data_IF_214453606785
#
_entry.id   IF_214453606785
#
_cell.length_a   1.000
_cell.length_b   1.000
_cell.length_c   1.000
_cell.angle_alpha   90.00
_cell.angle_beta   90.00
_cell.angle_gamma   90.00
#
_symmetry.space_group_name_H-M   'P 1'
#
loop_
_entity.id
_entity.type
_entity.pdbx_description
1 polymer ?
#
# COMPACT_ATOMS: atom_id res chain seq x y z
N UNK A 1 2.12 -13.95 0.41
CA UNK A 1 1.12 -13.09 -0.15
C UNK A 1 1.40 -13.85 -1.77
N UNK A 2 0.92 -14.77 -2.05
CA UNK A 2 1.06 -15.81 -3.34
C UNK A 2 -0.42 -16.09 -3.77
N UNK A 3 -1.04 -15.51 -4.88
CA UNK A 3 -2.25 -15.68 -5.06
C UNK A 3 -3.41 -14.72 -4.90
N UNK A 4 -2.47 -13.47 -5.84
CA UNK A 4 -3.79 -12.42 -5.71
C UNK A 4 -5.21 -13.10 -6.63
N UNK A 5 -6.19 -12.98 -6.52
CA UNK A 5 -6.86 -13.26 -7.55
C UNK A 5 -6.95 -12.68 -8.49
N UNK A 6 -8.25 -12.87 -9.95
CA UNK A 6 -7.98 -12.11 -10.85
C UNK A 6 -8.63 -10.73 -10.63
N UNK A 7 -9.74 -10.72 -10.09
CA UNK A 7 -10.19 -9.25 -9.41
C UNK A 7 -9.62 -8.32 -8.59
N UNK A 8 -8.42 -8.75 -7.73
CA UNK A 8 -7.68 -8.03 -7.48
C UNK A 8 -6.76 -7.51 -8.36
N UNK A 9 -6.20 -7.65 -9.17
CA UNK A 9 -5.43 -7.55 -10.53
C UNK A 9 -5.85 -6.54 -11.32
N UNK A 10 -7.67 -6.73 -12.02
CA UNK A 10 -8.19 -5.97 -12.14
C UNK A 10 -8.62 -4.38 -11.69
N UNK A 11 -8.74 -4.95 -10.28
CA UNK A 11 -9.04 -3.59 -9.46
C UNK A 11 -7.85 -2.60 -9.65
N UNK A 12 -6.96 -3.21 -8.70
CA UNK A 12 -5.41 -2.48 -9.20
C UNK A 12 -5.00 -2.02 -10.13
N UNK A 13 -5.69 -2.21 -11.52
CA UNK A 13 -5.43 -1.63 -12.69
C UNK A 13 -6.57 -0.44 -13.03
N UNK A 14 -7.82 -0.27 -11.87
CA UNK A 14 -8.82 0.67 -12.59
C UNK A 14 -8.12 2.07 -11.78
N UNK A 15 -9.11 2.98 -12.42
CA UNK A 15 -8.98 4.41 -12.65
C UNK A 15 -9.80 4.58 -10.58
N UNK A 16 -10.28 3.80 -10.10
CA UNK A 16 -10.63 3.83 -8.82
C UNK A 16 -9.58 4.01 -7.87
N UNK A 17 -9.04 2.80 -8.40
CA UNK A 17 -7.69 2.61 -7.64
C UNK A 17 -6.31 3.39 -7.62
N UNK A 18 -6.29 4.04 -8.69
CA UNK A 18 -5.22 5.25 -9.14
C UNK A 18 -5.43 7.06 -8.26
N UNK A 19 -6.99 6.94 -8.37
CA UNK A 19 -7.57 8.13 -7.77
C UNK A 19 -7.04 8.14 -5.91
N UNK A 20 -7.26 6.51 -5.52
CA UNK A 20 -7.21 6.44 -4.33
C UNK A 20 -5.95 6.82 -3.52
N UNK A 21 -5.13 5.90 -4.67
CA UNK A 21 -3.13 5.74 -4.35
C UNK A 21 -3.25 7.47 -4.94
N UNK A 22 -3.80 8.04 -5.29
CA UNK A 22 -3.12 9.66 -5.80
C UNK A 22 -3.87 10.48 -4.45
N UNK A 23 -4.62 9.75 -3.97
CA UNK A 23 -4.77 10.77 -2.34
C UNK A 23 -4.29 11.23 -1.81
N UNK A 24 -3.85 9.58 -1.25
CA UNK A 24 -2.68 8.96 0.41
C UNK A 24 -1.79 9.56 -0.44
N UNK A 25 -0.95 9.56 -1.25
CA UNK A 25 -0.05 10.37 -1.61
C UNK A 25 0.12 11.59 -1.70
N UNK A 26 -0.69 12.05 -1.82
CA UNK A 26 -1.34 13.77 -1.45
C UNK A 26 -1.33 14.08 -0.22
N UNK A 27 -1.94 13.09 1.04
CA UNK A 27 -2.38 13.52 2.57
C UNK A 27 -0.66 13.27 3.26
N UNK A 28 -0.16 12.33 2.74
CA UNK A 28 1.04 12.01 2.97
C UNK A 28 2.37 13.22 2.41
N UNK A 29 1.65 14.26 1.97
CA UNK A 29 2.59 14.70 1.23
C UNK A 29 3.77 14.67 0.58
N UNK A 30 3.59 12.94 -0.49
CA UNK A 30 4.67 12.46 -1.04
C UNK A 30 5.78 11.81 -0.38
N UNK A 31 5.47 11.91 1.16
CA UNK A 31 6.82 11.27 1.66
C UNK A 31 6.41 9.95 2.10
N UNK A 32 7.40 9.04 2.11
CA UNK A 32 7.31 7.73 3.10
C UNK A 32 6.90 7.75 4.29
N UNK A 33 5.74 7.57 5.09
CA UNK A 33 5.48 7.75 6.56
C UNK A 33 6.41 7.11 7.08
N UNK A 34 7.02 6.53 7.20
CA UNK A 34 8.11 5.39 7.77
C UNK A 34 9.39 6.41 7.61
N UNK A 35 9.67 6.88 6.66
CA UNK A 35 11.28 7.06 7.26
C UNK A 35 11.66 8.40 6.68
N UNK A 36 10.81 8.73 5.99
CA UNK A 36 10.65 10.53 5.06
C UNK A 36 11.28 10.48 4.50
N UNK A 37 11.16 9.76 3.49
CA UNK A 37 11.94 9.74 2.09
C UNK A 37 10.57 10.36 1.06
N UNK A 38 11.37 11.44 0.78
CA UNK A 38 10.59 11.79 -0.34
C UNK A 38 11.23 11.76 -1.80
N UNK A 39 10.00 11.35 -3.17
CA UNK A 39 10.34 11.16 -4.16
C UNK A 39 8.96 11.70 -5.32
N UNK A 40 9.12 11.57 -6.52
CA UNK A 40 7.80 11.72 -7.64
C UNK A 40 7.07 10.58 -6.93
N UNK A 41 5.57 11.05 -7.47
CA UNK A 41 4.67 10.13 -7.47
C UNK A 41 4.57 8.82 -7.53
N UNK A 42 5.21 8.50 -8.91
CA UNK A 42 5.60 7.16 -9.60
C UNK A 42 6.45 6.33 -8.93
N UNK A 43 7.71 6.48 -7.96
CA UNK A 43 8.47 5.96 -7.31
C UNK A 43 7.80 5.57 -5.88
N UNK A 44 7.09 6.11 -5.10
CA UNK A 44 6.12 5.97 -4.10
C UNK A 44 4.76 5.06 -4.20
N UNK A 45 5.22 3.94 -3.31
CA UNK A 45 3.86 2.75 -3.22
C UNK A 45 3.09 3.08 -2.55
N UNK A 46 1.71 3.17 -2.21
CA UNK A 46 1.06 2.62 -1.15
C UNK A 46 0.63 1.49 -0.95
N UNK A 47 0.95 1.17 0.67
CA UNK A 47 0.95 0.13 1.12
C UNK A 47 -0.92 -0.13 1.65
N UNK A 48 -1.34 -1.40 1.65
CA UNK A 48 -2.82 -1.53 2.15
C UNK A 48 -2.40 -2.24 3.88
N UNK A 49 -3.02 -1.49 5.00
CA UNK A 49 -2.73 -1.80 6.13
C UNK A 49 -3.81 -2.95 6.46
N UNK A 50 -4.77 -2.61 5.79
CA UNK A 50 -6.17 -4.09 5.94
C UNK A 50 -6.58 -3.66 4.32
N UNK A 51 -7.06 -5.52 4.08
CA UNK A 51 -7.82 -6.00 2.55
C UNK A 51 -9.00 -5.92 3.02
N UNK A 52 -10.04 -5.86 4.24
CA UNK A 52 -10.94 -6.31 4.64
C UNK A 52 -12.05 -5.63 3.69
N UNK A 53 -12.03 -4.20 3.12
CA UNK A 53 -12.62 -3.47 2.49
C UNK A 53 -12.41 -3.27 0.94
N UNK A 54 -11.32 -4.07 0.54
CA UNK A 54 -10.56 -3.71 -0.99
C UNK A 54 -12.11 -3.34 -2.07
N UNK A 55 -11.70 -2.24 -2.61
CA UNK A 55 -12.57 -1.42 -3.55
C UNK A 55 -13.03 -0.48 -2.88
N UNK A 56 -13.43 -0.28 -1.35
CA UNK A 56 -14.17 1.00 -0.85
C UNK A 56 -12.88 1.48 -0.01
N UNK A 57 -11.53 0.91 0.07
CA UNK A 57 -10.57 1.58 0.86
C UNK A 57 -11.05 2.97 0.93
N UNK A 58 -10.87 3.56 2.27
CA UNK A 58 -10.97 4.93 3.17
C UNK A 58 -9.48 5.35 2.78
N UNK A 59 -8.95 6.46 2.52
CA UNK A 59 -7.73 6.76 2.40
C UNK A 59 -6.86 7.02 3.13
N UNK A 60 -7.26 7.66 4.09
CA UNK A 60 -7.08 8.15 6.00
C UNK A 60 -6.68 7.03 6.78
N UNK A 61 -7.60 5.76 6.51
CA UNK A 61 -7.56 4.58 7.44
C UNK A 61 -6.47 3.18 7.09
N UNK A 62 -7.05 3.16 5.73
CA UNK A 62 -6.55 2.03 5.33
C UNK A 62 -5.40 1.58 4.24
N UNK A 63 -4.74 3.07 3.82
CA UNK A 63 -3.83 3.33 3.11
C UNK A 63 -2.33 3.65 3.51
N UNK A 64 -1.38 3.83 3.01
CA UNK A 64 -0.29 4.22 3.60
C UNK A 64 0.83 4.51 2.71
N UNK A 65 1.46 5.82 2.34
CA UNK A 65 2.63 6.19 1.72
C UNK A 65 4.18 5.52 1.79
N UNK A 66 4.85 4.66 1.12
CA UNK A 66 6.06 4.22 1.68
C UNK A 66 7.10 4.46 0.04
N UNK A 67 8.56 4.15 0.93
CA UNK A 67 9.18 4.08 -0.21
C UNK A 67 9.26 2.21 -0.40
N UNK A 68 9.93 2.21 -1.63
CA UNK A 68 10.07 0.83 -2.07
C UNK A 68 10.89 -0.21 -1.01
N UNK A 69 11.88 0.29 -0.29
CA UNK A 69 12.69 -0.13 0.92
C UNK A 69 11.67 -0.55 1.81
N UNK A 70 11.36 0.33 2.42
CA UNK A 70 9.82 0.42 3.22
C UNK A 70 8.72 -0.60 3.29
N UNK A 71 8.23 -0.52 2.03
CA UNK A 71 6.98 -1.49 1.41
C UNK A 71 7.85 -2.79 1.23
N UNK A 72 8.82 -3.31 0.65
CA UNK A 72 9.55 -4.27 0.72
C UNK A 72 9.86 -4.82 2.52
N UNK A 73 10.50 -3.87 3.18
CA UNK A 73 10.46 -4.49 4.82
C UNK A 73 9.11 -4.82 5.98
N UNK A 74 8.48 -3.94 5.59
CA UNK A 74 6.76 -4.48 5.74
C UNK A 74 6.36 -5.96 5.40
N UNK A 75 6.57 -5.52 4.17
CA UNK A 75 6.07 -7.04 3.44
C UNK A 75 7.23 -8.51 3.75
N UNK A 76 8.25 -8.35 4.19
CA UNK A 76 9.42 -9.37 4.79
C UNK A 76 9.07 -9.69 6.12
N UNK A 77 8.27 -8.69 6.88
CA UNK A 77 8.20 -8.51 8.56
C UNK A 77 7.06 -9.44 8.87
N UNK A 78 5.66 -9.40 7.63
CA UNK A 78 4.20 -9.86 7.92
C UNK A 78 4.15 -11.11 7.52
N UNK A 79 5.29 -11.61 6.53
CA UNK A 79 5.94 -13.38 6.44
C UNK A 79 6.96 -13.74 7.22
N UNK A 80 7.24 -12.91 8.50
CA UNK A 80 8.28 -13.95 9.48
C UNK A 80 7.35 -14.99 10.25
N UNK A 81 8.61 -15.84 10.16
CA UNK A 81 8.08 -17.01 11.13
C UNK A 81 7.41 -16.66 12.42
N UNK A 82 6.34 -16.79 12.82
CA UNK A 82 6.00 -16.66 14.11
C UNK A 82 5.83 -18.74 14.94
N UNK A 83 5.56 -18.32 15.95
CA UNK A 83 5.39 -19.15 16.96
C UNK A 83 4.89 -19.86 16.57
N UNK A 84 4.83 -21.35 16.07
CA UNK A 84 3.68 -22.45 16.26
C UNK A 84 2.98 -22.54 17.39
N UNK A 85 1.22 -22.80 16.77
CA UNK A 85 0.60 -22.14 18.52
C UNK A 85 0.89 -23.87 18.82
#
# INVERSE_FOLDING_TARGET
MSGQSKEYREYMKSDSWERKKRERLKIDGYKCTACGYSAKPNVLMVHHLTYARLGNEDEWKDLVTLCPICHRKIHNMLRRRQAPE
#
